data_IF_107996127664
#
_entry.id   IF_107996127664
#
_cell.length_a   1.000
_cell.length_b   1.000
_cell.length_c   1.000
_cell.angle_alpha   90.00
_cell.angle_beta   90.00
_cell.angle_gamma   90.00
#
_symmetry.space_group_name_H-M   'P 1'
#
loop_
_entity.id
_entity.type
_entity.pdbx_description
1 polymer ?
#
# COMPACT_ATOMS: atom_id res chain seq x y z
N UNK A 1 -51.59 -42.79 12.27
CA UNK A 1 -51.47 -42.99 13.70
C UNK A 1 -50.11 -42.86 13.88
N UNK A 2 -49.55 -42.09 14.75
CA UNK A 2 -48.48 -40.97 15.09
C UNK A 2 -47.73 -42.00 16.29
N UNK A 3 -46.05 -41.94 16.48
CA UNK A 3 -45.29 -40.69 17.29
C UNK A 3 -44.75 -40.19 16.88
N UNK A 4 -44.74 -39.08 16.42
CA UNK A 4 -44.10 -37.69 17.81
C UNK A 4 -42.89 -38.43 18.49
N UNK A 5 -41.50 -37.73 17.84
CA UNK A 5 -40.34 -37.10 18.51
C UNK A 5 -39.44 -37.79 19.61
N UNK A 6 -38.60 -37.93 19.25
CA UNK A 6 -37.18 -36.73 20.36
C UNK A 6 -35.81 -37.56 19.51
N UNK A 7 -35.20 -36.33 20.02
CA UNK A 7 -33.55 -37.14 19.78
C UNK A 7 -32.57 -35.87 18.76
N UNK A 8 -32.83 -34.27 19.10
CA UNK A 8 -31.53 -33.72 18.95
C UNK A 8 -30.61 -34.16 19.44
N UNK A 9 -29.23 -34.36 18.56
CA UNK A 9 -27.87 -33.82 18.73
C UNK A 9 -27.58 -33.76 17.65
N UNK A 10 -26.40 -32.62 17.84
CA UNK A 10 -25.70 -31.69 16.31
C UNK A 10 -24.60 -32.29 16.98
N UNK A 11 -24.17 -33.31 15.89
CA UNK A 11 -22.92 -33.35 15.95
C UNK A 11 -21.95 -32.29 14.57
N UNK A 12 -22.55 -30.93 14.10
CA UNK A 12 -21.56 -30.38 13.54
C UNK A 12 -20.18 -30.39 13.68
N UNK A 13 -19.17 -31.35 13.18
CA UNK A 13 -17.88 -31.58 12.70
C UNK A 13 -17.50 -29.94 12.17
N UNK A 14 -17.15 -29.17 13.62
CA UNK A 14 -16.98 -27.70 13.05
C UNK A 14 -15.58 -28.32 13.19
N UNK A 15 -15.19 -27.99 11.59
CA UNK A 15 -13.49 -28.04 11.00
C UNK A 15 -13.09 -26.67 11.24
N UNK A 16 -12.52 -26.62 13.00
CA UNK A 16 -11.62 -25.88 13.67
C UNK A 16 -10.33 -26.00 12.43
N UNK A 17 -9.79 -25.46 11.11
CA UNK A 17 -8.97 -25.16 10.62
C UNK A 17 -8.45 -24.02 11.33
N UNK A 18 -7.63 -23.81 11.84
CA UNK A 18 -6.85 -22.95 11.90
C UNK A 18 -6.76 -21.60 10.49
N UNK A 19 -7.65 -21.16 10.99
CA UNK A 19 -7.54 -19.84 9.96
C UNK A 19 -6.27 -19.21 10.27
N UNK A 20 -5.14 -19.87 9.82
CA UNK A 20 -3.64 -19.23 9.78
C UNK A 20 -3.99 -17.89 9.45
N UNK A 21 -4.31 -17.05 10.17
CA UNK A 21 -4.36 -15.32 9.62
C UNK A 21 -3.17 -15.46 8.42
N UNK A 22 -3.79 -15.48 7.46
CA UNK A 22 -3.05 -14.54 6.08
C UNK A 22 -3.09 -13.42 6.25
N UNK A 23 -1.83 -13.08 7.21
CA UNK A 23 -1.46 -12.13 6.84
C UNK A 23 -1.36 -11.79 5.42
N UNK A 24 -2.22 -10.95 4.78
CA UNK A 24 -2.30 -10.59 3.56
C UNK A 24 -1.18 -9.41 3.76
N UNK A 25 0.25 -9.97 3.87
CA UNK A 25 1.01 -8.78 3.64
C UNK A 25 1.64 -9.01 2.06
N UNK A 26 0.33 -8.84 1.26
CA UNK A 26 0.26 -8.61 -0.28
C UNK A 26 0.03 -7.35 -0.71
N UNK A 27 1.61 -6.36 0.09
CA UNK A 27 1.92 -5.51 -0.39
C UNK A 27 2.57 -5.50 -1.18
N UNK A 28 1.91 -5.09 -2.82
CA UNK A 28 2.36 -5.26 -4.28
C UNK A 28 2.36 -3.84 -3.84
N UNK A 29 3.91 -3.45 -3.28
CA UNK A 29 4.35 -2.00 -3.69
C UNK A 29 4.89 -1.83 -4.65
N UNK A 30 5.26 -1.60 -5.86
CA UNK A 30 6.33 -1.20 -6.75
C UNK A 30 7.77 -0.83 -6.57
N UNK A 31 7.86 -0.07 -5.33
CA UNK A 31 8.65 0.84 -4.73
C UNK A 31 9.21 -0.03 -3.67
N UNK A 32 8.43 -0.83 -2.93
CA UNK A 32 9.49 -1.57 -1.74
C UNK A 32 10.94 -2.05 -1.50
N UNK A 33 11.14 -1.54 -0.70
CA UNK A 33 12.87 -1.68 -0.64
C UNK A 33 13.51 -0.91 -1.49
N UNK A 34 13.11 -0.67 -2.49
CA UNK A 34 13.65 -0.02 -3.54
C UNK A 34 14.86 1.52 -3.21
N UNK A 35 15.85 1.25 -3.21
CA UNK A 35 17.07 2.30 -3.01
C UNK A 35 16.84 3.27 -3.70
N UNK A 36 16.85 4.56 -3.23
CA UNK A 36 17.37 5.86 -3.67
C UNK A 36 17.81 5.74 -4.70
N UNK A 37 19.41 5.39 -5.30
CA UNK A 37 19.41 4.84 -5.99
C UNK A 37 18.75 4.08 -7.36
N UNK A 38 18.55 3.12 -7.14
CA UNK A 38 17.51 2.28 -7.89
C UNK A 38 16.30 3.64 -8.55
N UNK A 39 15.37 4.44 -7.80
CA UNK A 39 14.27 5.12 -7.92
C UNK A 39 14.70 6.14 -8.66
N UNK A 40 15.87 6.94 -8.62
CA UNK A 40 16.84 8.03 -9.51
C UNK A 40 17.26 7.24 -10.81
N UNK A 41 17.74 6.16 -11.02
CA UNK A 41 17.83 5.63 -12.24
C UNK A 41 16.49 5.22 -13.33
N UNK A 42 15.81 4.95 -12.08
CA UNK A 42 14.37 5.07 -12.93
C UNK A 42 13.72 6.33 -13.57
N UNK A 43 14.13 7.14 -13.42
CA UNK A 43 13.72 8.45 -13.10
C UNK A 43 14.58 8.88 -14.12
N UNK A 44 15.86 8.73 -14.30
CA UNK A 44 16.94 9.35 -15.37
C UNK A 44 16.86 8.83 -16.22
N UNK A 45 16.14 7.33 -16.51
CA UNK A 45 15.84 6.73 -17.69
C UNK A 45 14.44 6.67 -17.91
N UNK A 46 14.05 8.42 -17.56
CA UNK A 46 12.23 8.40 -17.66
C UNK A 46 11.36 7.44 -17.42
N UNK A 47 11.53 6.37 -17.19
CA UNK A 47 10.45 4.98 -16.43
C UNK A 47 9.74 5.49 -15.22
N UNK A 48 10.24 6.61 -14.46
CA UNK A 48 9.40 6.89 -13.52
C UNK A 48 9.32 8.34 -13.55
N UNK A 49 8.98 9.33 -12.58
CA UNK A 49 8.26 10.51 -12.78
C UNK A 49 8.50 10.78 -10.84
N UNK A 50 8.95 11.71 -10.30
CA UNK A 50 8.41 11.96 -8.99
C UNK A 50 7.12 12.42 -8.33
N UNK A 51 6.38 13.23 -9.33
CA UNK A 51 4.72 12.72 -9.47
C UNK A 51 3.91 11.31 -8.87
N UNK A 52 4.97 10.32 -9.98
CA UNK A 52 4.52 8.76 -9.93
C UNK A 52 4.51 8.36 -8.58
N UNK A 53 6.27 8.70 -8.10
CA UNK A 53 6.50 7.74 -7.03
C UNK A 53 5.89 8.51 -5.85
N UNK A 54 5.55 9.95 -5.76
CA UNK A 54 5.06 10.72 -4.84
C UNK A 54 3.68 10.09 -4.30
N UNK A 55 2.76 10.09 -5.49
CA UNK A 55 1.52 9.74 -5.61
C UNK A 55 1.19 8.26 -4.95
N UNK A 56 2.17 7.45 -5.56
CA UNK A 56 2.18 6.12 -4.92
C UNK A 56 2.10 6.23 -3.54
N UNK A 57 3.04 7.14 -2.75
CA UNK A 57 3.63 7.01 -1.17
C UNK A 57 2.26 7.55 -0.49
N UNK A 58 1.74 8.47 -0.91
CA UNK A 58 0.46 8.74 -1.00
C UNK A 58 -0.68 8.23 -0.29
N UNK A 59 -1.23 7.57 -1.44
CA UNK A 59 -1.95 6.39 -1.86
C UNK A 59 -1.76 5.27 -0.66
N UNK A 60 -0.31 5.12 -0.61
CA UNK A 60 0.05 3.80 0.69
C UNK A 60 0.05 3.94 1.86
N UNK A 61 0.11 5.90 2.14
CA UNK A 61 0.24 5.97 3.44
C UNK A 61 -1.57 6.37 3.84
N UNK A 62 -2.28 6.72 2.52
CA UNK A 62 -4.11 6.41 2.95
C UNK A 62 -4.33 4.96 3.54
N UNK A 63 -3.85 3.94 2.80
CA UNK A 63 -3.96 2.52 2.77
C UNK A 63 -3.70 1.64 4.40
N UNK A 64 -2.67 3.02 4.60
CA UNK A 64 -1.67 2.05 5.90
C UNK A 64 -2.01 2.66 7.38
N UNK A 65 -1.55 4.28 7.03
CA UNK A 65 -1.88 5.29 8.27
C UNK A 65 -3.58 5.17 9.15
N UNK A 66 -4.13 5.80 7.90
CA UNK A 66 -5.78 6.27 8.43
C UNK A 66 -6.87 5.36 8.47
N UNK A 67 -6.75 4.33 7.10
CA UNK A 67 -7.40 3.67 6.55
C UNK A 67 -7.20 1.93 6.60
N UNK A 68 -6.31 1.58 7.29
CA UNK A 68 -5.59 -0.14 7.34
C UNK A 68 -5.66 0.51 8.94
N UNK A 69 -4.09 -0.77 9.38
CA UNK A 69 -3.76 -1.05 10.64
C UNK A 69 -3.60 0.15 11.50
N UNK A 70 -4.30 1.34 11.24
CA UNK A 70 -3.56 2.58 11.79
C UNK A 70 -2.36 2.76 12.58
N UNK A 71 -1.01 2.66 11.55
CA UNK A 71 -0.32 2.62 11.78
C UNK A 71 0.14 4.17 12.55
N UNK A 72 -0.49 5.29 12.40
CA UNK A 72 -0.34 6.53 13.02
C UNK A 72 0.55 7.06 12.90
N UNK A 73 1.61 7.18 11.14
CA UNK A 73 2.83 7.48 11.64
C UNK A 73 3.21 8.80 11.26
N UNK A 74 1.72 10.16 9.93
CA UNK A 74 2.06 10.65 9.53
C UNK A 74 0.73 11.21 10.04
N UNK A 75 0.68 12.57 10.47
CA UNK A 75 0.23 13.81 11.33
C UNK A 75 -0.46 14.54 10.29
N UNK A 76 0.43 14.98 9.36
CA UNK A 76 -0.23 15.68 8.28
C UNK A 76 0.51 15.29 6.84
N UNK A 77 -0.40 15.75 6.17
CA UNK A 77 -0.45 15.38 4.00
C UNK A 77 0.72 16.77 3.98
N UNK A 78 1.80 17.29 3.53
CA UNK A 78 1.80 18.23 2.28
C UNK A 78 0.95 18.74 1.49
N UNK A 79 0.13 19.64 1.25
CA UNK A 79 -1.07 19.76 0.05
C UNK A 79 -0.24 19.97 -0.88
N UNK A 80 1.11 20.86 -0.99
CA UNK A 80 1.78 20.81 -2.44
C UNK A 80 2.80 20.29 -2.58
N UNK A 81 2.54 18.78 -2.04
CA UNK A 81 3.96 17.64 -2.57
C UNK A 81 3.31 17.08 -3.83
N UNK A 82 2.12 17.27 -4.34
CA UNK A 82 2.31 16.84 -5.97
C UNK A 82 2.64 17.70 -6.49
N UNK A 83 2.39 19.18 -6.51
CA UNK A 83 2.79 20.47 -6.83
C UNK A 83 4.61 20.32 -7.12
N UNK A 84 5.39 20.50 -6.21
CA UNK A 84 6.78 20.13 -5.61
C UNK A 84 7.11 18.98 -6.47
N UNK A 85 6.76 17.42 -6.65
CA UNK A 85 7.21 16.91 -7.78
C UNK A 85 7.24 16.84 -8.94
N UNK A 86 5.63 17.67 -9.62
CA UNK A 86 5.59 18.07 -11.11
C UNK A 86 6.70 19.55 -11.33
N UNK A 87 7.29 20.42 -10.51
CA UNK A 87 8.23 20.62 -10.51
C UNK A 87 9.85 20.02 -10.52
N UNK A 88 9.73 19.15 -10.14
CA UNK A 88 11.10 18.75 -9.67
C UNK A 88 11.01 18.22 -11.28
N UNK A 89 10.46 17.51 -11.89
CA UNK A 89 10.09 16.64 -12.98
C UNK A 89 10.14 17.98 -14.47
N UNK A 90 9.90 18.86 -14.23
CA UNK A 90 10.19 19.97 -14.58
C UNK A 90 11.33 20.20 -14.93
N UNK A 91 11.94 20.61 -13.92
CA UNK A 91 13.24 20.94 -14.00
C UNK A 91 14.15 19.76 -14.74
N UNK A 92 14.14 18.45 -14.20
CA UNK A 92 14.56 17.01 -14.50
C UNK A 92 14.75 17.05 -16.00
N UNK A 93 13.31 17.48 -16.81
CA UNK A 93 13.16 17.71 -18.25
C UNK A 93 13.94 18.81 -18.88
N UNK A 94 14.39 19.74 -18.34
CA UNK A 94 15.50 20.87 -18.43
C UNK A 94 16.54 20.54 -17.84
N UNK A 95 17.26 18.94 -18.04
CA UNK A 95 18.81 18.98 -17.54
C UNK A 95 18.92 19.71 -16.30
N UNK A 96 18.18 20.69 -15.53
CA UNK A 96 18.40 20.22 -14.34
C UNK A 96 17.97 19.62 -12.83
N UNK A 97 18.77 18.91 -12.34
CA UNK A 97 19.03 18.02 -12.03
C UNK A 97 19.29 18.81 -10.23
N UNK A 98 19.06 18.40 -9.19
CA UNK A 98 19.27 19.00 -8.13
C UNK A 98 19.82 18.29 -6.87
N UNK A 99 20.59 17.21 -7.37
CA UNK A 99 21.43 16.46 -6.48
C UNK A 99 21.04 14.74 -7.35
N UNK A 100 21.42 14.10 -5.72
CA UNK A 100 21.19 12.62 -6.49
C UNK A 100 19.98 12.00 -6.40
#
# INVERSE_FOLDING_TARGET
>A
MTPRIAGRILVTALLLAPLAARAESDDDFPFLEATVAQLQAQMAAGRLTSEQLTRAYIERIGKLDSSGPGVNAVIELNPDALALARNADALRRQGKVLGP
#
